data_IF_080881450581
#
_entry.id   IF_080881450581
#
_cell.length_a   1.000
_cell.length_b   1.000
_cell.length_c   1.000
_cell.angle_alpha   90.00
_cell.angle_beta   90.00
_cell.angle_gamma   90.00
#
_symmetry.space_group_name_H-M   'P 1'
#
loop_
_entity.id
_entity.type
_entity.pdbx_description
1 polymer ?
#
# COMPACT_ATOMS: atom_id res chain seq x y z
N UNK A 1 24.42 73.00 -11.65
CA UNK A 1 24.71 71.65 -12.50
C UNK A 1 24.76 70.42 -11.75
N UNK A 2 23.70 69.67 -12.48
CA UNK A 2 23.19 68.29 -12.63
C UNK A 2 23.42 67.20 -11.43
N UNK A 3 22.35 66.90 -10.78
CA UNK A 3 21.24 65.46 -10.90
C UNK A 3 22.25 64.43 -10.57
N UNK A 4 21.46 63.42 -9.53
CA UNK A 4 21.32 61.88 -9.18
C UNK A 4 22.53 61.48 -9.61
N UNK A 5 22.49 60.26 -8.31
CA UNK A 5 22.76 59.05 -8.42
C UNK A 5 21.94 58.06 -7.60
N UNK A 6 21.06 57.46 -8.00
CA UNK A 6 21.26 56.14 -7.73
C UNK A 6 21.03 55.16 -6.54
N UNK A 7 19.11 55.16 -6.45
CA UNK A 7 19.01 54.32 -5.35
C UNK A 7 19.77 52.79 -6.08
N UNK A 8 20.14 51.86 -4.88
CA UNK A 8 20.36 50.26 -4.82
C UNK A 8 19.31 49.80 -4.15
N UNK A 9 18.70 48.59 -4.40
CA UNK A 9 17.43 48.47 -3.67
C UNK A 9 17.61 46.32 -3.33
N UNK A 10 17.55 46.45 -2.05
CA UNK A 10 17.41 44.86 -1.67
C UNK A 10 18.17 43.88 -2.56
N UNK A 11 18.94 42.77 -1.74
CA UNK A 11 19.28 41.83 -1.82
C UNK A 11 18.18 40.64 -0.87
N UNK A 12 17.65 40.01 -1.83
CA UNK A 12 15.77 39.56 -0.88
C UNK A 12 16.53 38.03 0.08
N UNK A 13 16.88 37.60 0.89
CA UNK A 13 16.73 36.40 1.76
C UNK A 13 15.53 35.83 1.24
N UNK A 14 15.87 35.05 0.49
CA UNK A 14 15.00 33.76 0.23
C UNK A 14 15.44 32.28 -0.20
N UNK A 15 16.36 32.00 0.43
CA UNK A 15 16.88 30.55 0.31
C UNK A 15 15.37 29.57 1.02
N UNK A 16 14.61 29.55 -0.46
CA UNK A 16 13.52 28.68 0.02
C UNK A 16 13.94 27.30 0.33
N UNK A 17 13.73 26.86 1.56
CA UNK A 17 14.04 24.85 1.97
C UNK A 17 12.82 24.34 1.00
N UNK A 18 13.42 23.80 0.15
CA UNK A 18 12.82 22.83 -0.57
C UNK A 18 12.75 21.51 0.25
N UNK A 19 11.25 21.59 0.73
CA UNK A 19 11.31 20.65 1.43
C UNK A 19 10.99 19.35 0.97
N UNK A 20 11.84 18.23 1.07
CA UNK A 20 11.78 17.18 0.27
C UNK A 20 10.46 16.08 0.10
N UNK A 21 9.74 15.73 -0.84
CA UNK A 21 8.14 14.97 -0.07
C UNK A 21 8.53 13.41 0.49
N UNK A 22 8.99 13.66 1.51
CA UNK A 22 9.42 12.98 2.64
C UNK A 22 7.91 12.07 3.48
N UNK A 23 6.98 13.10 3.74
CA UNK A 23 5.92 13.27 4.76
C UNK A 23 4.51 12.63 4.44
N UNK A 24 4.80 11.88 3.52
CA UNK A 24 3.32 10.84 2.54
C UNK A 24 3.59 9.38 3.14
N UNK A 25 4.60 9.52 2.75
CA UNK A 25 5.39 8.07 3.32
C UNK A 25 4.80 7.48 4.44
N UNK A 26 5.30 8.40 5.17
CA UNK A 26 4.77 8.14 6.87
C UNK A 26 3.96 7.75 7.36
N UNK A 27 2.77 8.46 6.73
CA UNK A 27 1.49 9.00 6.71
C UNK A 27 0.67 7.40 6.31
N UNK A 28 0.77 6.91 5.14
CA UNK A 28 0.71 5.99 4.43
C UNK A 28 1.26 4.42 5.44
N UNK A 29 2.01 4.05 6.00
CA UNK A 29 2.90 3.43 6.54
C UNK A 29 2.29 3.48 7.83
N UNK A 30 1.77 4.43 8.88
CA UNK A 30 1.34 4.49 10.15
C UNK A 30 -0.02 4.20 9.53
N UNK A 31 -0.62 4.34 8.95
CA UNK A 31 -2.26 4.11 8.86
C UNK A 31 -1.95 2.56 8.34
N UNK A 32 -0.93 1.68 8.04
CA UNK A 32 -1.00 0.34 7.90
C UNK A 32 -0.59 -0.11 9.26
N UNK A 33 0.03 0.02 9.94
CA UNK A 33 0.59 -0.05 11.21
C UNK A 33 -0.41 -0.15 12.17
N UNK A 34 -1.43 1.34 12.33
CA UNK A 34 -2.52 1.15 12.90
C UNK A 34 -3.24 0.90 12.80
N UNK A 35 -3.91 -0.08 11.49
CA UNK A 35 -4.76 -1.14 11.12
C UNK A 35 -4.66 -2.42 11.39
N UNK A 36 -3.07 -2.72 12.09
CA UNK A 36 -2.28 -3.70 12.20
C UNK A 36 -2.31 -4.93 10.82
N UNK A 37 -2.81 -4.27 9.79
CA UNK A 37 -2.00 -5.35 8.85
C UNK A 37 -0.67 -5.60 8.80
N UNK A 38 0.28 -5.53 9.01
CA UNK A 38 2.17 -5.36 8.63
C UNK A 38 1.99 -7.03 9.64
N UNK A 39 2.56 -7.95 8.68
CA UNK A 39 2.94 -8.97 8.66
C UNK A 39 2.76 -9.99 7.47
N UNK A 40 2.68 -11.25 7.63
CA UNK A 40 2.24 -12.27 6.51
C UNK A 40 0.83 -13.19 6.58
N UNK A 41 0.09 -12.78 5.76
CA UNK A 41 -1.13 -13.28 5.92
C UNK A 41 -1.44 -14.66 4.54
N UNK A 42 -2.24 -15.39 4.89
CA UNK A 42 -2.16 -16.68 4.16
C UNK A 42 -3.41 -17.69 3.92
N UNK A 43 -4.16 -18.34 3.72
CA UNK A 43 -5.22 -19.23 3.40
C UNK A 43 -5.00 -20.20 4.46
N UNK A 44 -4.29 -20.87 4.63
CA UNK A 44 -2.94 -21.28 5.30
C UNK A 44 -2.03 -21.33 5.73
N UNK A 45 -1.66 -21.00 6.73
CA UNK A 45 0.02 -20.31 7.14
C UNK A 45 0.77 -21.82 7.36
N UNK A 46 0.17 -22.84 7.14
CA UNK A 46 0.88 -24.32 7.66
C UNK A 46 1.61 -24.73 6.05
N UNK A 47 0.68 -24.20 5.16
CA UNK A 47 0.91 -24.73 3.34
C UNK A 47 1.95 -23.36 2.85
N UNK A 48 2.74 -24.03 1.99
CA UNK A 48 3.61 -22.97 1.12
C UNK A 48 2.89 -22.37 -0.07
N UNK A 49 2.96 -21.20 -0.30
CA UNK A 49 2.57 -20.41 -1.31
C UNK A 49 2.46 -20.95 -2.78
N UNK A 50 0.98 -20.88 -3.09
CA UNK A 50 0.50 -21.56 -4.31
C UNK A 50 -0.84 -20.75 -4.64
N UNK A 51 -1.15 -20.69 -6.01
CA UNK A 51 -2.41 -20.09 -6.78
C UNK A 51 -3.80 -20.58 -5.82
N UNK A 52 -4.00 -21.84 -4.92
CA UNK A 52 -5.11 -22.35 -4.17
C UNK A 52 -4.45 -21.86 -2.49
N UNK A 53 -3.20 -21.14 -2.18
CA UNK A 53 -2.84 -20.94 -1.65
C UNK A 53 -1.41 -19.74 -1.04
N UNK A 54 -2.59 -18.37 -1.75
CA UNK A 54 -1.52 -16.79 -2.19
C UNK A 54 -0.90 -16.68 -0.42
N UNK A 55 0.28 -16.36 -0.28
CA UNK A 55 0.71 -15.56 0.93
C UNK A 55 0.70 -13.70 0.55
N UNK A 56 0.45 -12.99 1.11
CA UNK A 56 0.40 -11.59 1.23
C UNK A 56 0.93 -10.66 2.46
N UNK A 57 2.33 -10.68 1.76
CA UNK A 57 3.09 -10.17 3.03
C UNK A 57 3.51 -8.64 2.98
N UNK A 58 2.94 -7.66 4.21
CA UNK A 58 2.50 -6.29 4.35
C UNK A 58 3.95 -5.73 5.35
N UNK A 59 4.93 -4.78 4.58
CA UNK A 59 5.87 -4.60 5.46
C UNK A 59 5.74 -3.09 5.40
N UNK A 60 6.46 -2.28 6.75
CA UNK A 60 6.97 -0.91 6.48
C UNK A 60 7.94 -0.63 7.11
N UNK A 61 8.56 0.44 6.54
CA UNK A 61 9.74 0.82 7.24
C UNK A 61 9.42 2.24 7.06
N UNK A 62 10.41 2.59 8.20
CA UNK A 62 10.29 4.33 8.51
C UNK A 62 10.74 5.29 7.51
N UNK A 63 9.93 6.21 7.16
CA UNK A 63 10.63 7.29 6.24
C UNK A 63 10.29 6.53 4.32
N UNK A 64 10.04 5.04 4.60
CA UNK A 64 9.52 4.35 3.27
C UNK A 64 8.05 3.96 3.15
N UNK A 65 7.65 3.99 1.79
CA UNK A 65 6.29 3.54 1.78
C UNK A 65 6.25 2.36 1.93
N UNK A 66 4.96 1.64 3.04
CA UNK A 66 4.58 0.52 2.93
C UNK A 66 4.61 -0.28 1.76
N UNK A 67 5.10 -1.70 1.92
CA UNK A 67 4.58 -2.50 0.90
C UNK A 67 3.61 -3.08 0.98
N UNK A 68 3.02 -4.11 0.09
CA UNK A 68 2.48 -6.07 -0.19
C UNK A 68 3.19 -6.79 -1.07
N UNK A 69 3.75 -8.07 -0.75
CA UNK A 69 4.12 -8.79 -1.47
C UNK A 69 3.34 -9.82 -1.91
N UNK A 70 2.90 -10.34 -2.79
CA UNK A 70 2.37 -11.02 -3.23
C UNK A 70 3.29 -12.54 -3.94
N UNK A 71 2.52 -13.82 -3.08
CA UNK A 71 3.37 -14.60 -3.60
C UNK A 71 2.32 -15.70 -3.97
N UNK A 72 1.99 -16.39 -4.66
CA UNK A 72 1.32 -17.41 -5.69
C UNK A 72 1.85 -18.46 -6.19
N UNK A 73 3.08 -18.38 -6.93
CA UNK A 73 3.49 -19.26 -7.98
C UNK A 73 2.89 -18.91 -9.32
N UNK A 74 2.62 -17.73 -9.71
CA UNK A 74 1.97 -17.18 -10.64
C UNK A 74 3.07 -16.17 -11.27
N UNK A 75 3.63 -16.31 -11.95
CA UNK A 75 4.80 -15.25 -12.50
C UNK A 75 3.89 -14.25 -12.72
N UNK A 76 2.94 -13.59 -13.60
CA UNK A 76 2.18 -12.46 -13.63
C UNK A 76 1.18 -11.95 -12.36
N UNK A 77 1.40 -12.83 -11.62
CA UNK A 77 0.84 -12.15 -10.31
C UNK A 77 1.56 -11.54 -8.99
N UNK A 78 2.67 -12.55 -9.16
CA UNK A 78 3.29 -12.39 -7.83
C UNK A 78 4.29 -11.24 -7.97
N UNK A 79 4.88 -10.69 -6.99
CA UNK A 79 5.83 -9.12 -7.04
C UNK A 79 5.27 -8.57 -5.70
N UNK A 80 6.29 -7.50 -5.88
CA UNK A 80 6.22 -6.91 -4.58
C UNK A 80 5.49 -5.06 -5.27
N UNK A 81 4.39 -4.60 -4.35
CA UNK A 81 3.63 -3.51 -4.10
C UNK A 81 3.92 -2.62 -3.58
N UNK A 82 4.26 -1.29 -3.87
CA UNK A 82 3.79 0.02 -2.57
C UNK A 82 2.74 0.44 -3.13
N UNK A 83 2.21 0.16 -1.48
CA UNK A 83 0.90 0.79 -0.95
C UNK A 83 1.28 2.23 -0.87
N UNK A 84 -0.02 3.02 -1.69
CA UNK A 84 -0.31 4.39 -1.21
C UNK A 84 -1.38 4.85 -1.31
N UNK A 85 -1.34 6.21 -0.44
CA UNK A 85 -2.87 6.55 0.04
C UNK A 85 -3.85 5.86 1.12
N UNK A 86 -2.46 5.15 1.37
CA UNK A 86 -3.02 4.14 2.78
C UNK A 86 -4.20 4.71 3.93
N UNK A 87 -5.00 4.51 4.20
CA UNK A 87 -5.90 5.40 4.66
C UNK A 87 -7.26 3.96 5.53
N UNK A 88 -7.48 4.62 6.68
CA UNK A 88 -8.62 3.90 7.72
C UNK A 88 -9.89 4.29 7.27
N UNK A 89 -10.69 3.51 6.64
CA UNK A 89 -12.03 4.02 6.58
C UNK A 89 -12.91 3.46 7.89
N UNK A 90 -12.66 2.74 8.75
CA UNK A 90 -13.32 2.41 10.19
C UNK A 90 -12.36 1.63 10.83
N UNK A 91 -12.56 1.50 11.75
CA UNK A 91 -12.37 -0.09 12.83
C UNK A 91 -11.35 -1.03 12.06
N UNK A 92 -12.64 -1.44 11.33
CA UNK A 92 -12.43 -3.09 10.26
C UNK A 92 -12.03 -2.56 8.97
N UNK A 93 -11.73 -1.30 8.28
CA UNK A 93 -11.69 -1.69 6.93
C UNK A 93 -10.31 -0.31 6.27
N UNK A 94 -9.49 -0.80 5.76
CA UNK A 94 -7.91 0.17 5.30
C UNK A 94 -8.55 -0.40 3.44
N UNK A 95 -8.64 1.66 2.94
CA UNK A 95 -8.19 1.50 1.67
C UNK A 95 -6.74 2.23 1.81
N UNK A 96 -6.40 1.54 0.23
CA UNK A 96 -5.03 1.70 -0.28
C UNK A 96 -5.04 2.07 -1.96
N UNK A 97 -3.99 2.16 -2.63
CA UNK A 97 -3.36 1.80 -4.02
C UNK A 97 -1.93 0.86 -4.08
N UNK A 98 -2.48 -0.11 -4.67
CA UNK A 98 -1.09 -0.82 -5.14
C UNK A 98 -0.64 -0.22 -6.46
N UNK A 99 0.74 -0.21 -6.40
CA UNK A 99 1.59 -0.01 -7.33
C UNK A 99 2.94 -1.01 -7.71
N UNK A 100 2.55 -1.62 -8.70
CA UNK A 100 3.58 -2.66 -8.91
C UNK A 100 4.87 -1.92 -8.79
N UNK A 101 6.34 -2.64 -7.70
CA UNK A 101 7.50 -2.13 -8.07
C UNK A 101 8.64 -2.58 -9.07
N UNK A 102 9.05 -1.71 -9.37
CA UNK A 102 9.98 -1.79 -11.27
C UNK A 102 9.03 -1.61 -12.10
N UNK A 103 7.45 -0.97 -12.25
CA UNK A 103 6.83 -0.60 -13.11
C UNK A 103 5.52 -1.57 -13.12
N UNK A 104 4.53 -1.27 -13.38
CA UNK A 104 3.18 -2.20 -14.02
C UNK A 104 2.79 -0.83 -14.83
N UNK A 105 1.47 -1.73 -15.62
CA UNK A 105 0.40 -1.18 -16.08
C UNK A 105 -0.64 -0.36 -15.58
N UNK A 106 -0.79 -1.02 -14.42
CA UNK A 106 -2.16 -0.43 -13.29
C UNK A 106 -1.65 -0.05 -12.56
N UNK A 107 -2.40 0.52 -11.62
CA UNK A 107 -2.52 0.32 -10.39
C UNK A 107 -4.21 0.04 -9.57
N UNK A 108 -4.23 -0.07 -8.76
CA UNK A 108 -5.30 -1.23 -8.23
C UNK A 108 -5.40 -0.14 -6.75
N UNK A 109 -6.31 0.68 -7.02
CA UNK A 109 -7.23 0.69 -5.44
C UNK A 109 -8.32 -0.08 -5.16
N UNK A 110 -7.82 -0.78 -3.75
CA UNK A 110 -8.12 -1.41 -3.27
C UNK A 110 -8.63 -1.26 -1.40
N UNK A 111 -9.50 -2.43 -1.26
CA UNK A 111 -10.13 -1.96 0.16
C UNK A 111 -9.79 -3.30 1.04
N UNK A 112 -9.54 -3.47 1.99
CA UNK A 112 -9.30 -4.57 2.60
C UNK A 112 -10.27 -4.64 3.93
N UNK A 113 -10.92 -5.54 4.74
CA UNK A 113 -11.56 -5.53 5.68
C UNK A 113 -10.45 -6.75 6.82
N UNK A 114 -10.50 -6.09 7.89
CA UNK A 114 -10.23 -7.76 9.07
C UNK A 114 -11.27 -7.83 10.04
N UNK A 115 -11.93 -8.98 10.13
CA UNK A 115 -12.74 -9.27 11.00
C UNK A 115 -12.67 -10.41 11.61
N UNK A 116 -12.56 -10.60 12.96
CA UNK A 116 -12.25 -11.65 13.48
C UNK A 116 -11.17 -12.16 13.46
N UNK A 117 -10.22 -11.13 13.83
CA UNK A 117 -8.78 -11.78 13.23
C UNK A 117 -8.47 -12.50 11.81
N UNK A 118 -9.51 -12.35 10.51
CA UNK A 118 -9.34 -13.11 9.42
C UNK A 118 -9.58 -11.47 8.65
N UNK A 119 -8.60 -11.28 7.52
CA UNK A 119 -8.10 -10.66 6.63
C UNK A 119 -8.94 -11.23 5.04
N UNK A 120 -9.97 -10.11 4.14
CA UNK A 120 -10.40 -10.19 2.90
C UNK A 120 -9.84 -8.61 2.24
N UNK A 121 -10.27 -9.27 0.95
CA UNK A 121 -10.29 -8.11 0.41
C UNK A 121 -11.99 -7.82 0.12
N UNK A 122 -12.34 -6.69 -0.33
CA UNK A 122 -13.65 -5.97 -0.34
C UNK A 122 -14.46 -5.57 -1.60
N UNK A 123 -13.00 -4.65 -2.17
CA UNK A 123 -12.90 -3.95 -3.44
C UNK A 123 -11.27 -4.44 -4.10
N UNK A 124 -11.65 -4.21 -5.07
CA UNK A 124 -10.23 -3.84 -6.01
C UNK A 124 -10.70 -3.07 -7.30
N UNK A 125 -10.11 -2.07 -7.62
CA UNK A 125 -10.56 -1.32 -8.92
C UNK A 125 -9.05 -0.97 -10.04
N UNK A 126 -8.99 -1.80 -11.21
CA UNK A 126 -7.60 -1.54 -11.92
C UNK A 126 -7.66 0.13 -12.20
N UNK A 127 -6.60 0.55 -13.06
CA UNK A 127 -7.23 2.28 -12.61
C UNK A 127 -7.46 2.46 -14.60
N UNK A 128 -7.48 1.34 -15.39
CA UNK A 128 -8.75 1.61 -16.28
C UNK A 128 -10.64 1.41 -15.98
N UNK A 129 -10.68 1.60 -15.03
CA UNK A 129 -12.00 1.38 -14.21
C UNK A 129 -12.21 0.10 -14.52
N UNK A 130 -11.65 -0.82 -14.49
CA UNK A 130 -11.90 -2.30 -14.06
C UNK A 130 -12.31 -2.37 -12.96
N UNK A 131 -13.79 -3.15 -12.19
CA UNK A 131 -13.58 -3.72 -11.44
C UNK A 131 -13.45 -5.27 -10.99
N UNK A 132 -12.38 -5.41 -10.18
CA UNK A 132 -11.91 -7.08 -10.05
C UNK A 132 -12.79 -7.53 -8.60
N UNK A 133 -12.92 -6.54 -7.79
CA UNK A 133 -13.02 -6.96 -6.90
C UNK A 133 -14.44 -6.13 -6.47
N UNK A 134 -15.70 -6.74 -6.14
CA UNK A 134 -16.91 -6.00 -5.33
C UNK A 134 -17.59 -6.42 -4.22
N UNK A 135 -18.01 -5.80 -3.35
CA UNK A 135 -18.70 -6.76 -1.85
C UNK A 135 -18.03 -8.05 -1.55
N UNK A 136 -16.67 -8.30 -1.68
CA UNK A 136 -15.97 -9.07 -1.27
C UNK A 136 -16.13 -10.19 -2.34
N UNK A 137 -17.12 -9.89 -3.09
CA UNK A 137 -16.88 -10.90 -4.17
C UNK A 137 -15.75 -10.78 -5.89
N UNK A 138 -14.88 -11.90 -6.73
CA UNK A 138 -14.47 -11.38 -7.67
C UNK A 138 -15.74 -11.17 -9.01
N UNK A 139 -15.58 -10.14 -9.76
CA UNK A 139 -16.96 -9.69 -10.67
C UNK A 139 -16.85 -10.76 -12.23
N UNK A 140 -15.37 -11.37 -11.99
CA UNK A 140 -16.04 -12.41 -13.68
C UNK A 140 -16.94 -13.54 -13.26
N UNK A 141 -16.90 -14.32 -11.68
CA UNK A 141 -17.09 -15.34 -11.28
C UNK A 141 -18.32 -15.59 -10.10
N UNK A 142 -18.42 -14.51 -9.57
CA UNK A 142 -19.41 -14.41 -8.41
C UNK A 142 -18.90 -14.55 -7.08
N UNK A 143 -17.70 -15.72 -7.31
CA UNK A 143 -17.14 -16.35 -5.78
C UNK A 143 -16.67 -15.10 -4.85
N UNK A 144 -16.89 -15.65 -3.45
CA UNK A 144 -16.24 -15.15 -2.50
C UNK A 144 -14.64 -14.59 -2.66
N UNK A 145 -14.09 -13.96 -2.02
CA UNK A 145 -12.81 -13.63 -2.13
C UNK A 145 -12.24 -14.59 -1.13
N UNK A 146 -11.20 -15.19 -0.99
CA UNK A 146 -10.73 -15.63 -0.32
C UNK A 146 -10.15 -14.69 1.07
N UNK A 147 -10.52 -15.70 2.31
CA UNK A 147 -10.37 -15.57 3.75
C UNK A 147 -8.85 -15.53 4.20
N UNK A 148 -8.40 -15.02 4.37
CA UNK A 148 -6.40 -14.96 4.67
C UNK A 148 -6.38 -14.81 6.54
N UNK A 149 -5.72 -15.46 7.30
CA UNK A 149 -5.31 -15.87 8.30
C UNK A 149 -3.98 -14.60 8.52
N UNK A 150 -3.79 -13.94 9.85
CA UNK A 150 -2.32 -13.89 10.13
C UNK A 150 -1.51 -15.18 10.24
N UNK A 151 -0.16 -15.18 9.52
CA UNK A 151 0.82 -16.38 10.28
C UNK A 151 1.24 -15.92 11.03
N UNK A 152 1.58 -16.53 12.07
CA UNK A 152 2.78 -16.16 12.99
C UNK A 152 3.84 -15.88 12.41
N UNK A 153 4.93 -15.04 13.23
CA UNK A 153 6.23 -14.62 12.53
C UNK A 153 6.54 -15.66 13.16
N UNK A 154 7.48 -16.96 12.14
CA UNK A 154 8.40 -17.73 12.70
C UNK A 154 9.29 -16.75 13.42
N UNK A 155 9.59 -17.14 14.72
CA UNK A 155 10.69 -16.56 15.17
C UNK A 155 12.06 -17.35 14.82
N UNK A 156 12.73 -16.36 14.07
CA UNK A 156 13.68 -16.86 13.75
C UNK A 156 15.00 -16.79 14.74
N UNK A 157 15.32 -17.25 15.48
CA UNK A 157 15.66 -17.43 16.54
C UNK A 157 17.39 -16.78 16.44
N UNK A 158 17.36 -15.53 16.95
CA UNK A 158 18.34 -14.82 17.18
C UNK A 158 19.80 -15.27 16.68
#
# INVERSE_FOLDING_TARGET
>A
MLRSGARLTVALVCALMAGAPSARADADGEAVIRFGLVGAWAVDCSAPPAPQNPYQIYATSNGDRPTRELRMQVESLDGIFEMLRARLLGPNRLAYTDSRRGGGQYTFDIIVEIEGGRMRSIQSVRSDGATLIRDGKFSDSGRGTLVFQKCEATSTGR
#
